data_IF_876066147226
#
_entry.id   IF_876066147226
#
_cell.length_a   1.000
_cell.length_b   1.000
_cell.length_c   1.000
_cell.angle_alpha   90.00
_cell.angle_beta   90.00
_cell.angle_gamma   90.00
#
_symmetry.space_group_name_H-M   'P 1'
#
loop_
_entity.id
_entity.type
_entity.pdbx_description
1 polymer ?
#
# COMPACT_ATOMS: atom_id res chain seq x y z
N UNK A 1 -40.22 -17.21 32.34
CA UNK A 1 -40.11 -16.86 30.73
C UNK A 1 -39.69 -16.00 30.54
N UNK A 2 -38.49 -15.76 29.51
CA UNK A 2 -36.61 -15.75 29.56
C UNK A 2 -36.76 -13.77 29.21
N UNK A 3 -35.93 -13.74 29.62
CA UNK A 3 -35.16 -12.39 29.89
C UNK A 3 -33.85 -11.96 29.27
N UNK A 4 -33.84 -12.39 27.66
CA UNK A 4 -33.11 -12.23 27.05
C UNK A 4 -32.79 -11.78 25.76
N UNK A 5 -32.97 -10.66 25.20
CA UNK A 5 -32.76 -10.08 24.46
C UNK A 5 -32.77 -8.54 24.27
N UNK A 6 -31.10 -8.03 24.98
CA UNK A 6 -30.42 -7.17 24.36
C UNK A 6 -29.15 -7.13 24.85
N UNK A 7 -28.37 -7.68 23.65
CA UNK A 7 -26.78 -7.36 23.31
C UNK A 7 -26.56 -7.80 21.86
N UNK A 8 -27.30 -7.36 20.58
CA UNK A 8 -26.27 -7.91 19.11
C UNK A 8 -26.08 -7.14 18.73
N UNK A 9 -26.04 -5.41 18.97
CA UNK A 9 -25.80 -4.47 17.89
C UNK A 9 -24.98 -3.63 18.21
N UNK A 10 -23.65 -3.64 18.65
CA UNK A 10 -22.97 -2.59 19.64
C UNK A 10 -21.49 -3.16 19.54
N UNK A 11 -21.06 -4.11 18.80
CA UNK A 11 -19.48 -4.17 18.16
C UNK A 11 -19.06 -3.41 16.90
N UNK A 12 -20.29 -2.65 16.15
CA UNK A 12 -19.68 -2.31 15.08
C UNK A 12 -18.64 -1.21 15.11
N UNK A 13 -18.92 -0.34 16.02
CA UNK A 13 -18.23 0.89 16.45
C UNK A 13 -16.73 0.92 16.66
N UNK A 14 -15.75 1.35 15.84
CA UNK A 14 -14.38 1.43 16.15
C UNK A 14 -13.21 -0.01 16.29
N UNK A 15 -13.39 -0.65 15.02
CA UNK A 15 -12.46 -2.02 14.61
C UNK A 15 -11.65 -0.99 13.63
N UNK A 16 -9.99 -1.08 13.78
CA UNK A 16 -9.20 -0.62 12.80
C UNK A 16 -9.35 -2.59 12.36
N UNK A 17 -9.38 -3.25 12.65
CA UNK A 17 -9.45 -4.57 12.12
C UNK A 17 -10.57 -5.28 11.20
N UNK A 18 -11.78 -4.12 11.27
CA UNK A 18 -12.51 -4.26 9.31
C UNK A 18 -11.93 -3.24 8.10
N UNK A 19 -10.47 -2.94 8.03
CA UNK A 19 -10.31 -2.22 7.32
C UNK A 19 -9.57 -3.41 6.28
N UNK A 20 -8.95 -2.94 5.13
CA UNK A 20 -8.64 -3.55 3.91
C UNK A 20 -7.01 -3.08 3.61
N UNK A 21 -5.98 -3.45 3.43
CA UNK A 21 -4.58 -3.27 3.10
C UNK A 21 -4.48 -3.51 2.13
N UNK A 22 -3.58 -2.81 0.98
CA UNK A 22 -3.31 -3.19 -0.60
C UNK A 22 -1.57 -2.97 0.43
N UNK A 23 -0.31 -4.21 0.36
CA UNK A 23 0.81 -3.72 0.37
C UNK A 23 1.72 -3.53 -0.84
N UNK A 24 2.70 -3.11 -0.72
CA UNK A 24 3.56 -3.61 -2.05
C UNK A 24 4.67 -3.18 -1.84
N UNK A 25 5.92 -3.65 -2.51
CA UNK A 25 7.72 -3.62 -1.82
C UNK A 25 8.13 -3.28 -3.61
N UNK A 26 9.05 -2.54 -3.50
CA UNK A 26 9.55 -2.41 -5.29
C UNK A 26 11.05 -2.25 -4.83
N UNK A 27 11.53 -2.65 -5.96
CA UNK A 27 13.02 -1.96 -6.08
C UNK A 27 13.83 -0.85 -7.04
N UNK A 28 14.03 0.26 -6.32
CA UNK A 28 13.97 1.71 -6.83
C UNK A 28 15.61 1.80 -6.97
N UNK A 29 15.80 1.94 -8.02
CA UNK A 29 17.43 3.19 -8.32
C UNK A 29 17.42 4.32 -7.50
N UNK A 30 18.71 4.19 -6.85
CA UNK A 30 18.71 5.38 -5.50
C UNK A 30 18.43 6.52 -6.57
N UNK A 31 19.40 6.95 -7.31
CA UNK A 31 19.07 7.87 -8.42
C UNK A 31 17.60 8.66 -8.63
N UNK A 32 17.14 7.48 -8.50
CA UNK A 32 15.32 7.99 -9.20
C UNK A 32 15.04 7.93 -7.65
N UNK A 33 15.03 8.29 -6.72
CA UNK A 33 14.19 8.42 -5.73
C UNK A 33 13.59 9.63 -5.21
N UNK A 34 13.85 10.58 -6.23
CA UNK A 34 13.34 11.90 -6.52
C UNK A 34 12.13 12.26 -7.16
N UNK A 35 12.40 10.84 -8.43
CA UNK A 35 11.29 11.10 -9.56
C UNK A 35 10.60 10.34 -8.75
N UNK A 36 10.87 9.17 -8.17
CA UNK A 36 9.75 8.00 -7.52
C UNK A 36 9.04 9.03 -6.37
N UNK A 37 9.38 9.86 -5.39
CA UNK A 37 8.93 10.58 -4.63
C UNK A 37 8.06 11.76 -4.76
N UNK A 38 7.87 12.15 -6.26
CA UNK A 38 7.24 12.93 -7.05
C UNK A 38 5.86 12.36 -7.32
N UNK A 39 6.49 11.63 -8.21
CA UNK A 39 5.16 10.46 -9.16
C UNK A 39 4.07 9.68 -7.68
N UNK A 40 4.91 9.05 -6.72
CA UNK A 40 3.98 8.82 -5.12
C UNK A 40 3.24 9.84 -4.63
N UNK A 41 3.87 10.79 -4.24
CA UNK A 41 3.23 11.88 -3.83
C UNK A 41 1.79 12.55 -4.81
N UNK A 42 2.00 12.45 -6.09
CA UNK A 42 0.62 13.00 -7.07
C UNK A 42 -0.24 11.48 -6.74
N UNK A 43 -0.09 10.31 -7.04
CA UNK A 43 -0.52 9.39 -6.82
C UNK A 43 -0.88 8.58 -5.81
N UNK A 44 -0.43 9.31 -4.69
CA UNK A 44 -1.46 9.22 -3.19
C UNK A 44 -2.40 10.30 -3.06
N UNK A 45 -1.76 11.43 -3.28
CA UNK A 45 -2.96 12.68 -3.16
C UNK A 45 -4.19 11.95 -3.77
N UNK A 46 -4.55 11.65 -4.99
CA UNK A 46 -5.23 11.02 -6.45
C UNK A 46 -6.15 10.00 -5.41
N UNK A 47 -5.14 9.28 -4.76
CA UNK A 47 -5.73 7.89 -4.04
C UNK A 47 -6.30 8.46 -2.73
N UNK A 48 -5.99 9.33 -2.09
CA UNK A 48 -6.37 9.50 -0.79
C UNK A 48 -7.84 10.61 -1.23
N UNK A 49 -7.76 11.47 -2.13
CA UNK A 49 -9.01 12.08 -2.84
C UNK A 49 -10.13 10.95 -3.17
N UNK A 50 -9.88 9.72 -3.53
CA UNK A 50 -10.78 8.90 -4.10
C UNK A 50 -11.22 8.15 -2.59
N UNK A 51 -10.89 8.34 -1.89
CA UNK A 51 -11.43 7.84 -0.49
C UNK A 51 -10.64 6.55 0.28
N UNK A 52 -9.17 6.42 -0.35
CA UNK A 52 -8.30 5.66 0.49
C UNK A 52 -8.14 6.36 2.36
N UNK A 53 -8.08 5.57 2.90
CA UNK A 53 -8.05 6.36 4.37
C UNK A 53 -6.41 6.47 5.14
N UNK A 54 -5.58 5.79 4.52
CA UNK A 54 -3.93 5.83 4.12
C UNK A 54 -3.35 5.56 3.27
N UNK A 55 -2.02 6.32 3.03
CA UNK A 55 -1.52 6.01 1.72
C UNK A 55 0.22 6.33 2.01
N UNK A 56 1.11 5.44 2.42
CA UNK A 56 2.42 5.70 3.15
C UNK A 56 3.46 4.96 2.22
N UNK A 57 4.64 6.08 1.97
CA UNK A 57 5.69 5.39 1.00
C UNK A 57 7.08 5.14 2.00
N UNK A 58 7.30 3.99 2.29
CA UNK A 58 8.54 4.09 3.18
C UNK A 58 9.78 4.06 2.56
N UNK A 59 11.16 4.27 2.15
CA UNK A 59 12.22 4.28 1.43
C UNK A 59 12.71 3.35 2.76
N UNK A 60 13.76 2.45 2.23
CA UNK A 60 14.93 1.62 3.22
C UNK A 60 15.72 2.17 3.69
N UNK A 61 16.05 1.69 4.95
CA UNK A 61 17.05 2.47 5.75
C UNK A 61 17.53 1.84 6.73
N UNK A 62 17.74 1.31 7.67
CA UNK A 62 18.03 -0.28 7.86
C UNK A 62 17.73 -1.31 7.53
N UNK A 63 18.26 -2.09 6.45
CA UNK A 63 17.94 -3.06 5.68
C UNK A 63 18.82 -4.45 5.83
N UNK A 64 19.86 -4.16 7.21
CA UNK A 64 21.04 -4.65 6.61
C UNK A 64 20.36 -6.09 8.45
N UNK A 65 19.50 -6.95 8.24
CA UNK A 65 18.93 -7.57 9.46
C UNK A 65 19.55 -8.84 9.57
N UNK A 66 20.17 -9.05 11.35
CA UNK A 66 20.44 -10.35 11.51
C UNK A 66 19.23 -11.38 10.97
N UNK A 67 18.15 -11.48 11.16
CA UNK A 67 17.17 -12.49 11.72
C UNK A 67 16.02 -12.63 10.28
N UNK A 68 15.48 -13.66 10.08
CA UNK A 68 14.81 -13.96 8.76
C UNK A 68 15.31 -13.58 7.32
N UNK A 69 14.82 -13.42 6.32
CA UNK A 69 15.04 -13.34 5.04
C UNK A 69 15.12 -11.59 4.79
N UNK A 70 16.25 -10.81 4.64
CA UNK A 70 16.34 -9.20 4.25
C UNK A 70 15.90 -8.82 3.09
N UNK A 71 15.15 -7.75 3.59
CA UNK A 71 14.33 -7.31 1.65
C UNK A 71 15.82 -7.14 0.64
N UNK A 72 16.46 -6.56 0.79
CA UNK A 72 17.80 -6.69 -0.06
C UNK A 72 17.92 -8.15 -0.75
N UNK A 73 17.50 -9.38 0.12
CA UNK A 73 17.88 -10.53 -0.43
C UNK A 73 16.66 -11.50 -1.49
N UNK A 74 15.39 -10.62 -0.62
CA UNK A 74 13.83 -11.19 -1.16
C UNK A 74 13.65 -10.63 -2.51
N UNK A 75 14.60 -9.04 -2.43
CA UNK A 75 13.88 -8.36 -3.57
C UNK A 75 15.16 -8.31 -4.76
N UNK A 76 16.55 -9.20 -4.32
CA UNK A 76 17.25 -9.44 -5.24
C UNK A 76 17.76 -8.11 -5.91
N UNK A 77 18.10 -6.99 -4.75
CA UNK A 77 18.12 -5.59 -5.52
C UNK A 77 19.85 -5.58 -5.76
N UNK A 78 19.89 -4.80 -6.70
CA UNK A 78 21.38 -4.62 -7.06
C UNK A 78 22.00 -3.42 -6.39
N UNK A 79 23.65 -3.00 -5.73
CA UNK A 79 24.27 -2.20 -5.27
C UNK A 79 23.57 -1.29 -5.06
N UNK A 80 23.10 -0.22 -6.74
CA UNK A 80 22.52 0.79 -6.24
C UNK A 80 21.00 1.04 -6.58
N UNK A 81 20.26 -0.19 -5.99
CA UNK A 81 19.13 -0.04 -5.71
C UNK A 81 18.93 0.08 -3.76
N UNK A 82 17.27 0.39 -3.67
CA UNK A 82 17.01 0.58 -2.34
C UNK A 82 15.43 -0.27 -2.48
N UNK A 83 14.99 -0.64 -1.15
CA UNK A 83 13.92 -0.69 -1.00
C UNK A 83 13.00 0.13 -1.02
N UNK A 84 11.60 0.32 -1.69
CA UNK A 84 10.52 0.90 -1.31
C UNK A 84 9.16 0.09 -0.70
N UNK A 85 8.90 0.05 0.99
CA UNK A 85 7.94 -0.42 1.40
C UNK A 85 6.57 0.77 1.50
N UNK A 86 5.41 0.11 0.62
CA UNK A 86 4.38 1.06 0.46
C UNK A 86 2.89 0.17 0.99
N UNK A 87 2.35 1.06 1.60
CA UNK A 87 0.51 0.46 1.67
C UNK A 87 -0.17 1.84 1.33
N UNK A 88 -1.69 1.03 1.29
CA UNK A 88 -2.60 1.85 1.30
C UNK A 88 -3.79 1.43 1.50
N UNK A 89 -4.71 2.20 3.35
CA UNK A 89 -5.49 1.21 3.62
C UNK A 89 -6.95 1.91 3.20
N UNK A 90 -7.57 1.01 3.25
CA UNK A 90 -9.25 0.98 2.99
C UNK A 90 -10.07 0.23 3.69
N UNK A 91 -11.47 1.37 4.13
CA UNK A 91 -12.57 0.53 4.54
C UNK A 91 -12.87 -0.96 4.42
N UNK A 92 -12.67 -1.52 3.11
CA UNK A 92 -13.13 -3.19 2.80
C UNK A 92 -12.36 -3.33 1.12
N UNK A 93 -12.16 -4.72 1.31
CA UNK A 93 -12.34 -5.21 0.08
C UNK A 93 -12.62 -4.25 -1.45
N UNK A 94 -14.19 -4.58 -1.21
CA UNK A 94 -15.14 -3.74 -2.42
C UNK A 94 -14.92 -2.22 -2.27
N UNK A 95 -14.51 -1.42 -1.19
CA UNK A 95 -14.22 -0.18 -1.25
C UNK A 95 -12.54 0.41 -1.43
N UNK A 96 -11.68 -1.08 -1.69
CA UNK A 96 -10.65 -0.88 -2.45
C UNK A 96 -10.86 -1.06 -3.77
N UNK A 97 -11.21 -1.81 -4.65
CA UNK A 97 -11.95 -1.90 -5.52
C UNK A 97 -12.54 -0.97 -6.57
N UNK A 98 -13.34 -0.19 -5.41
CA UNK A 98 -14.36 1.03 -6.19
C UNK A 98 -12.84 1.93 -6.53
N UNK A 99 -12.08 1.84 -5.25
CA UNK A 99 -11.16 3.05 -5.39
C UNK A 99 -10.39 2.95 -6.63
N UNK A 100 -9.50 1.72 -6.84
CA UNK A 100 -8.41 1.83 -7.19
C UNK A 100 -9.13 1.63 -8.86
N UNK A 101 -10.82 1.23 -9.32
CA UNK A 101 -11.13 1.49 -10.73
C UNK A 101 -10.75 3.04 -10.93
N UNK A 102 -11.32 3.75 -9.68
CA UNK A 102 -11.62 5.12 -10.23
C UNK A 102 -9.83 5.80 -10.47
N UNK A 103 -8.58 5.37 -9.46
CA UNK A 103 -7.17 5.94 -9.65
C UNK A 103 -7.03 5.27 -10.98
N UNK A 104 -7.14 3.96 -11.65
CA UNK A 104 -6.84 3.32 -12.91
C UNK A 104 -7.33 4.41 -13.96
N UNK A 105 -8.38 4.95 -13.72
CA UNK A 105 -9.23 5.58 -14.90
C UNK A 105 -9.33 7.32 -14.74
N UNK A 106 -8.30 7.87 -13.53
CA UNK A 106 -8.35 8.86 -13.06
C UNK A 106 -7.07 9.84 -14.31
N UNK A 107 -8.00 10.39 -15.14
CA UNK A 107 -6.97 11.43 -16.38
C UNK A 107 -5.86 12.16 -15.77
N UNK A 108 -5.93 12.50 -14.85
CA UNK A 108 -4.29 13.29 -13.98
C UNK A 108 -3.37 11.90 -14.21
N UNK A 109 -3.67 10.69 -14.06
CA UNK A 109 -2.47 9.38 -14.20
C UNK A 109 -2.54 9.05 -15.69
N UNK A 110 -3.05 9.59 -17.05
CA UNK A 110 -3.42 8.84 -18.00
C UNK A 110 -2.02 9.01 -18.67
N UNK A 111 -0.49 9.74 -18.21
CA UNK A 111 1.03 9.93 -19.01
C UNK A 111 1.85 8.80 -17.89
N UNK A 112 0.98 7.82 -17.14
CA UNK A 112 1.73 7.70 -16.46
C UNK A 112 1.69 5.77 -17.12
N UNK A 113 2.67 5.96 -17.81
CA UNK A 113 2.81 4.22 -18.72
C UNK A 113 4.13 3.39 -17.78
N UNK A 114 3.38 1.92 -17.79
CA UNK A 114 4.45 1.14 -17.14
C UNK A 114 6.20 1.51 -17.44
N UNK A 115 6.39 1.81 -18.75
CA UNK A 115 7.82 1.97 -19.10
C UNK A 115 8.54 3.57 -18.73
N UNK A 116 7.62 4.18 -18.25
CA UNK A 116 7.97 5.69 -17.81
C UNK A 116 8.10 5.06 -16.18
N UNK A 117 7.95 4.35 -15.44
CA UNK A 117 8.12 4.15 -14.30
C UNK A 117 9.55 4.22 -13.46
N UNK A 118 9.67 4.95 -12.22
CA UNK A 118 11.01 5.14 -11.58
C UNK A 118 11.70 3.89 -11.63
N UNK A 119 11.58 2.40 -11.67
CA UNK A 119 11.52 1.19 -11.12
C UNK A 119 10.84 0.02 -11.77
N UNK A 120 11.66 -0.85 -11.71
CA UNK A 120 10.98 -2.14 -12.32
C UNK A 120 9.94 -3.13 -12.24
N UNK A 121 8.63 -2.72 -12.66
CA UNK A 121 7.49 -2.78 -12.40
C UNK A 121 7.14 -4.66 -12.45
N UNK A 122 8.23 -5.64 -13.31
CA UNK A 122 8.07 -7.06 -13.26
C UNK A 122 8.74 -7.49 -11.83
N UNK A 123 9.38 -6.53 -11.03
CA UNK A 123 9.85 -7.03 -9.74
C UNK A 123 9.17 -6.86 -8.35
N UNK A 124 8.15 -6.41 -8.90
CA UNK A 124 6.93 -5.35 -7.39
C UNK A 124 6.42 -6.85 -6.79
N UNK A 125 6.60 -7.04 -5.55
CA UNK A 125 5.36 -7.94 -4.63
C UNK A 125 4.99 -7.02 -4.48
N UNK A 126 3.46 -7.26 -4.41
CA UNK A 126 2.60 -6.72 -3.89
C UNK A 126 1.21 -7.92 -3.28
N UNK A 127 0.56 -7.90 -2.61
CA UNK A 127 -0.89 -8.10 -2.39
C UNK A 127 -1.71 -7.47 -1.39
N UNK A 128 -2.88 -8.47 -1.70
CA UNK A 128 -4.37 -7.24 -0.57
C UNK A 128 -4.50 -8.32 1.04
N UNK A 129 -4.25 -7.54 1.59
CA UNK A 129 -4.65 -7.91 3.14
C UNK A 129 -6.07 -7.51 3.72
N UNK A 130 -6.36 -8.57 4.89
CA UNK A 130 -7.62 -8.13 5.73
C UNK A 130 -6.52 -7.79 7.17
N UNK A 131 -6.37 -6.80 7.98
CA UNK A 131 -5.94 -6.72 9.24
C UNK A 131 -6.33 -7.23 10.50
N UNK A 132 -5.41 -8.19 10.81
CA UNK A 132 -5.74 -9.27 11.84
C UNK A 132 -5.44 -8.58 13.13
N UNK A 133 -4.92 -7.99 12.92
CA UNK A 133 -4.52 -6.85 14.45
C UNK A 133 -4.46 -4.98 14.47
N UNK A 134 -4.76 -4.62 14.94
CA UNK A 134 -4.28 -3.29 15.12
C UNK A 134 -4.81 -2.54 16.47
N UNK A 135 -3.79 -1.90 16.78
CA UNK A 135 -4.31 -0.89 18.31
C UNK A 135 -3.99 0.42 17.89
#
# INVERSE_FOLDING_TARGET
>A
MTRTSKNHQNESRNSSTGHYVDGFVFAVPKKNLKAYRAMSHKVGKITREHGALDYKECVGDDLNTKWGIPFPRKMKLKPNETVIFSYIVYKSRAHRDRINAKVMNDPRLANMDSKSMPFDMKRMVHGGFKILVSL
#
